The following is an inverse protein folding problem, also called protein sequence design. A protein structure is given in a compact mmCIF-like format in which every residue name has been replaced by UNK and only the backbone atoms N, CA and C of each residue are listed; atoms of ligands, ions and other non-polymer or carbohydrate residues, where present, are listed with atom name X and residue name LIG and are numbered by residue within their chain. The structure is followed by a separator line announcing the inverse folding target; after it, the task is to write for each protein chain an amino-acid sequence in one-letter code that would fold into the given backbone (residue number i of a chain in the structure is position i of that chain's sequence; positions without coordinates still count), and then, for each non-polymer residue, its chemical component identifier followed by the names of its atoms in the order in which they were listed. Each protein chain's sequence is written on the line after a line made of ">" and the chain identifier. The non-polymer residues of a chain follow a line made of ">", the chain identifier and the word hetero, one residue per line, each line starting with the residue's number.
data_IF_966351061354
#
_entry.id   IF_966351061354
#
_cell.length_a   1.000
_cell.length_b   1.000
_cell.length_c   1.000
_cell.angle_alpha   90.00
_cell.angle_beta   90.00
_cell.angle_gamma   90.00
#
_symmetry.space_group_name_H-M   'P 1'
#
loop_
_entity.id
_entity.type
_entity.pdbx_description
1 polymer ?
#
# COMPACT_ATOMS: atom_id res chain seq x y z
N UNK A 1 -1.28 4.00 -21.82
CA UNK A 1 -1.16 3.28 -20.69
C UNK A 1 -1.84 2.85 -19.62
N UNK A 2 -3.03 2.86 -19.36
CA UNK A 2 -3.55 3.13 -18.08
C UNK A 2 -4.79 1.76 -17.79
N UNK A 3 -4.04 0.61 -17.27
CA UNK A 3 -4.39 0.06 -16.42
C UNK A 3 -4.16 -0.79 -15.55
N UNK A 4 -4.75 0.27 -14.41
CA UNK A 4 -3.96 -0.44 -13.07
C UNK A 4 -4.05 -2.01 -12.92
N UNK A 5 -3.27 -2.70 -13.57
CA UNK A 5 -3.43 -4.15 -13.39
C UNK A 5 -2.98 -4.73 -11.67
N UNK A 6 -3.98 -4.12 -10.95
CA UNK A 6 -3.98 -4.97 -9.64
C UNK A 6 -4.08 -6.51 -9.46
N UNK A 7 -2.97 -7.02 -9.24
CA UNK A 7 -2.95 -9.14 -9.08
C UNK A 7 -3.16 -9.21 -7.52
N UNK A 8 -4.13 -10.41 -7.79
CA UNK A 8 -4.08 -10.50 -5.80
C UNK A 8 -2.96 -11.29 -5.56
N UNK A 9 -2.23 -10.05 -3.98
CA UNK A 9 -1.23 -10.60 -3.40
C UNK A 9 -1.70 -11.23 -2.46
N UNK A 10 -1.41 -12.39 -2.20
CA UNK A 10 -1.56 -13.37 -1.15
C UNK A 10 -0.44 -13.18 -0.17
N UNK A 11 -0.57 -13.17 1.02
CA UNK A 11 0.87 -13.73 2.04
C UNK A 11 -0.19 -14.64 2.40
N UNK A 12 0.65 -15.89 2.32
CA UNK A 12 0.44 -17.47 2.76
C UNK A 12 0.91 -17.40 4.41
N UNK A 13 0.46 -18.84 4.75
CA UNK A 13 0.49 -19.46 6.05
C UNK A 13 2.57 -19.55 6.46
N UNK A 14 2.53 -18.82 7.86
CA UNK A 14 4.09 -18.90 8.14
C UNK A 14 4.23 -18.04 7.27
N UNK A 15 4.36 -16.97 6.93
CA UNK A 15 5.21 -15.91 5.84
C UNK A 15 5.47 -14.77 7.10
N UNK A 16 6.53 -14.63 7.29
CA UNK A 16 7.28 -13.05 8.48
C UNK A 16 7.58 -12.31 7.55
N UNK A 17 7.15 -10.71 7.67
CA UNK A 17 7.63 -9.85 7.50
C UNK A 17 7.96 -8.87 8.39
N UNK A 18 9.78 -9.07 7.66
CA UNK A 18 10.60 -8.55 8.90
C UNK A 18 10.60 -7.78 8.79
N UNK A 19 10.15 -6.37 9.02
CA UNK A 19 9.65 -4.92 8.82
C UNK A 19 9.37 -4.55 10.34
N UNK A 20 9.58 -3.99 10.67
CA UNK A 20 9.49 -3.16 11.88
C UNK A 20 8.80 -2.02 11.58
N UNK A 21 7.72 -2.18 10.99
CA UNK A 21 6.80 -1.09 10.53
C UNK A 21 5.28 -1.33 10.53
N UNK A 22 4.66 -0.49 10.70
CA UNK A 22 3.01 -0.47 11.03
C UNK A 22 2.74 0.41 9.87
N UNK A 23 1.71 -0.67 8.70
CA UNK A 23 0.71 0.20 8.18
C UNK A 23 -0.87 0.80 8.55
N UNK A 24 -0.97 1.57 8.34
CA UNK A 24 -2.27 2.14 9.11
C UNK A 24 -3.41 1.54 8.04
N UNK A 25 -4.76 1.81 9.25
CA UNK A 25 -5.82 1.10 8.52
C UNK A 25 -6.13 1.72 7.24
N UNK A 26 -6.66 1.30 6.35
CA UNK A 26 -6.86 1.36 4.94
C UNK A 26 -5.79 1.94 3.88
N UNK A 27 -4.70 1.91 4.15
CA UNK A 27 -3.32 2.74 3.60
C UNK A 27 -3.24 2.06 2.17
N UNK A 28 -3.01 2.23 1.39
CA UNK A 28 -2.53 1.98 -0.05
C UNK A 28 -0.88 2.35 -0.47
N UNK A 29 -0.09 0.99 -0.60
CA UNK A 29 1.28 1.23 -0.93
C UNK A 29 0.91 0.62 -2.45
N UNK A 30 1.27 2.05 -3.18
CA UNK A 30 1.58 1.81 -4.63
C UNK A 30 2.84 1.03 -5.13
N UNK A 31 2.50 -0.06 -5.83
CA UNK A 31 3.43 -0.72 -6.27
C UNK A 31 4.69 0.01 -6.97
N UNK A 32 5.66 -1.28 -6.69
CA UNK A 32 7.65 -0.31 -7.02
C UNK A 32 7.88 0.07 -5.43
N UNK A 33 7.00 0.17 -4.39
CA UNK A 33 7.55 1.26 -3.10
C UNK A 33 8.23 0.73 -2.19
N UNK A 34 9.32 1.32 -1.52
CA UNK A 34 9.74 0.07 -0.72
C UNK A 34 9.71 0.52 0.64
N UNK A 35 8.90 0.20 1.80
CA UNK A 35 8.72 1.09 2.96
C UNK A 35 9.91 0.27 4.27
N UNK A 36 10.25 1.77 4.22
CA UNK A 36 11.24 1.87 5.42
C UNK A 36 11.06 2.50 6.64
N UNK A 37 9.91 3.01 6.74
CA UNK A 37 9.35 3.66 7.94
C UNK A 37 7.76 3.17 8.04
N UNK A 38 6.93 3.42 9.01
CA UNK A 38 5.44 3.17 9.54
C UNK A 38 4.69 3.98 8.63
N UNK A 39 3.90 3.35 8.43
CA UNK A 39 2.66 4.50 7.24
C UNK A 39 1.26 4.74 8.22
N UNK A 40 0.80 5.96 8.14
CA UNK A 40 -0.37 6.26 8.66
C UNK A 40 -1.35 5.79 8.13
N UNK A 41 -2.89 5.81 8.91
CA UNK A 41 -3.94 5.53 8.45
C UNK A 41 -4.43 6.12 6.98
N UNK A 42 -5.57 5.97 6.72
CA UNK A 42 -6.11 6.83 5.37
C UNK A 42 -4.86 7.40 4.25
N UNK A 43 -3.65 6.59 4.24
CA UNK A 43 -3.23 7.60 3.14
C UNK A 43 -3.28 6.93 1.64
N UNK A 44 -1.97 7.50 0.44
CA UNK A 44 -1.65 6.46 -0.37
C UNK A 44 -0.21 6.94 -0.45
N UNK A 45 0.30 5.95 -0.12
CA UNK A 45 1.89 6.18 -0.25
C UNK A 45 3.15 5.48 -1.10
N UNK A 46 4.07 5.91 -2.31
CA UNK A 46 4.49 5.49 -3.24
C UNK A 46 6.14 5.77 -2.84
N UNK A 47 6.91 5.09 -3.64
CA UNK A 47 8.62 5.19 -4.27
C UNK A 47 9.33 4.72 -3.32
N UNK A 48 10.65 4.37 -3.60
CA UNK A 48 11.81 4.01 -2.98
C UNK A 48 12.84 5.20 -2.38
N UNK A 49 12.92 5.22 -1.37
CA UNK A 49 12.29 5.03 0.21
C UNK A 49 10.28 5.76 -0.10
N UNK A 50 9.81 5.07 0.21
CA UNK A 50 8.48 5.04 0.15
C UNK A 50 7.89 5.87 1.44
N UNK A 51 6.79 7.35 0.68
CA UNK A 51 6.22 8.62 1.25
C UNK A 51 4.75 8.93 0.57
N UNK A 52 4.74 9.58 2.04
CA UNK A 52 2.81 9.77 1.99
C UNK A 52 2.71 10.52 0.65
N UNK A 53 2.01 9.89 -0.31
CA UNK A 53 1.81 11.35 -1.50
C UNK A 53 0.57 11.92 -1.19
N UNK A 54 -0.68 11.49 -0.29
CA UNK A 54 -1.80 12.23 -0.07
C UNK A 54 -2.43 11.23 0.49
N UNK A 55 -3.75 12.03 1.27
CA UNK A 55 -4.93 11.43 1.74
C UNK A 55 -5.82 10.87 0.30
N UNK A 56 -6.35 8.89 1.36
CA UNK A 56 -7.29 8.43 0.44
C UNK A 56 -8.75 9.10 0.34
N UNK A 57 -9.09 9.09 -0.89
CA UNK A 57 -10.30 9.60 -1.66
C UNK A 57 -11.29 9.16 -2.30
N UNK A 58 -12.86 8.86 -2.07
CA UNK A 58 -13.43 8.44 -2.72
C UNK A 58 -13.08 7.75 -3.96
N UNK A 59 -12.35 8.15 -4.77
CA UNK A 59 -12.04 7.73 -6.23
C UNK A 59 -11.34 6.01 -5.85
N UNK A 60 -10.19 6.19 -4.74
CA UNK A 60 -9.64 4.92 -4.50
C UNK A 60 -10.43 3.80 -4.05
N UNK A 61 -11.94 4.07 -3.67
CA UNK A 61 -12.63 2.85 -2.75
C UNK A 61 -13.22 2.24 -4.17
N UNK A 62 -13.08 2.65 -5.39
CA UNK A 62 -13.71 2.14 -6.61
C UNK A 62 -12.81 1.14 -7.18
N UNK A 63 -11.96 0.26 -6.72
CA UNK A 63 -11.29 -1.08 -6.75
C UNK A 63 -11.65 -2.08 -6.03
N UNK A 64 -13.10 -2.29 -6.40
CA UNK A 64 -13.80 -3.43 -6.26
C UNK A 64 -13.28 -4.73 -6.71
N UNK A 65 -12.75 -5.66 -5.71
CA UNK A 65 -12.24 -6.84 -6.27
C UNK A 65 -13.75 -8.18 -6.26
#
# INVERSE_FOLDING_TARGET
>A
MTGSHSKKVVIEDNVWIGANVTFGKNTIICSGSVVTKSIPENVVAVGNPCSVLREIAEEDKVISL
#
